data_IF_696350190140
#
_entry.id   IF_696350190140
#
_cell.length_a   1.000
_cell.length_b   1.000
_cell.length_c   1.000
_cell.angle_alpha   90.00
_cell.angle_beta   90.00
_cell.angle_gamma   90.00
#
_symmetry.space_group_name_H-M   'P 1'
#
loop_
_entity.id
_entity.type
_entity.pdbx_description
1 polymer ?
#
# COMPACT_ATOMS: atom_id res chain seq x y z
N UNK A 1 -24.34 -22.48 -11.42
CA UNK A 1 -22.78 -21.94 -11.90
C UNK A 1 -22.27 -20.96 -10.64
N UNK A 2 -21.56 -21.72 -9.86
CA UNK A 2 -20.65 -21.30 -8.82
C UNK A 2 -20.76 -19.97 -7.98
N UNK A 3 -20.83 -20.48 -6.56
CA UNK A 3 -20.47 -19.46 -5.58
C UNK A 3 -19.70 -18.30 -5.33
N UNK A 4 -20.35 -17.29 -5.06
CA UNK A 4 -19.93 -16.05 -5.41
C UNK A 4 -18.32 -15.83 -4.81
N UNK A 5 -17.26 -15.92 -5.45
CA UNK A 5 -16.14 -15.78 -4.76
C UNK A 5 -15.80 -14.61 -4.06
N UNK A 6 -16.37 -13.29 -4.13
CA UNK A 6 -15.99 -12.11 -4.07
C UNK A 6 -15.98 -12.02 -2.55
N UNK A 7 -16.76 -12.54 -1.80
CA UNK A 7 -17.08 -12.50 -0.06
C UNK A 7 -16.55 -13.13 0.97
N UNK A 8 -15.80 -13.41 1.81
CA UNK A 8 -15.03 -14.38 2.99
C UNK A 8 -15.99 -13.48 3.86
N UNK A 9 -16.23 -14.69 4.94
CA UNK A 9 -16.60 -14.14 6.21
C UNK A 9 -15.35 -15.12 7.28
N UNK A 10 -14.11 -14.48 7.14
CA UNK A 10 -13.37 -15.14 8.78
C UNK A 10 -14.16 -14.77 9.95
N UNK A 11 -13.22 -15.53 10.83
CA UNK A 11 -13.70 -15.09 12.42
C UNK A 11 -13.14 -13.89 12.75
N UNK A 12 -13.79 -13.03 13.78
CA UNK A 12 -13.45 -11.84 14.06
C UNK A 12 -11.48 -12.01 14.22
N UNK A 13 -11.16 -12.69 14.99
CA UNK A 13 -9.93 -13.21 15.25
C UNK A 13 -9.24 -13.27 14.77
N UNK A 14 -9.23 -13.66 13.51
CA UNK A 14 -8.64 -14.30 12.15
C UNK A 14 -8.32 -13.14 10.99
N UNK A 15 -9.62 -12.46 11.14
CA UNK A 15 -9.29 -11.17 10.50
C UNK A 15 -8.73 -9.82 10.94
N UNK A 16 -8.87 -9.65 12.28
CA UNK A 16 -8.66 -8.77 12.57
C UNK A 16 -6.82 -9.15 12.79
N UNK A 17 -6.05 -10.82 12.83
CA UNK A 17 -5.16 -11.01 12.93
C UNK A 17 -4.42 -10.68 11.22
N UNK A 18 -5.31 -11.31 10.86
CA UNK A 18 -5.20 -10.76 8.88
C UNK A 18 -4.47 -9.22 8.62
N UNK A 19 -5.57 -8.44 9.20
CA UNK A 19 -5.35 -6.69 9.11
C UNK A 19 -3.92 -6.52 9.33
N UNK A 20 -3.33 -7.09 10.55
CA UNK A 20 -2.30 -7.08 11.64
C UNK A 20 -1.34 -7.50 10.15
N UNK A 21 -1.03 -8.77 9.87
CA UNK A 21 -0.22 -9.14 9.25
C UNK A 21 -0.12 -8.68 7.68
N UNK A 22 -1.37 -8.09 6.91
CA UNK A 22 -0.94 -7.36 5.91
C UNK A 22 -0.44 -5.63 5.96
N UNK A 23 -0.86 -5.61 7.56
CA UNK A 23 0.21 -3.60 7.58
C UNK A 23 1.70 -4.06 7.78
N UNK A 24 2.25 -5.24 8.38
CA UNK A 24 3.35 -6.50 8.41
C UNK A 24 3.52 -6.01 6.67
N UNK A 25 3.00 -6.65 6.35
CA UNK A 25 3.39 -6.47 5.32
C UNK A 25 3.62 -5.99 3.80
N UNK A 26 3.06 -4.65 4.14
CA UNK A 26 3.00 -3.09 3.85
C UNK A 26 4.55 -2.74 4.07
N UNK A 27 5.04 -2.73 5.10
CA UNK A 27 5.83 -2.19 6.16
C UNK A 27 7.49 -3.07 5.11
N UNK A 28 6.86 -4.46 5.03
CA UNK A 28 8.42 -4.85 4.28
C UNK A 28 8.69 -4.82 2.97
N UNK A 29 6.95 -4.35 1.86
CA UNK A 29 7.27 -3.87 1.00
C UNK A 29 8.12 -2.42 0.81
N UNK A 30 7.55 -1.70 1.97
CA UNK A 30 7.99 -0.25 1.68
C UNK A 30 9.42 -0.43 2.51
N UNK A 31 10.45 -1.46 2.79
CA UNK A 31 11.96 -1.77 3.11
C UNK A 31 12.04 -2.01 2.14
N UNK A 32 11.53 -2.97 1.37
CA UNK A 32 12.50 -2.99 0.13
C UNK A 32 12.49 -2.01 -0.68
N UNK A 33 11.04 -1.07 -1.34
CA UNK A 33 11.63 0.15 -1.99
C UNK A 33 12.27 1.10 -1.71
N UNK A 34 12.62 1.60 0.09
CA UNK A 34 13.81 2.29 0.06
C UNK A 34 14.87 1.46 0.32
N UNK A 35 15.11 0.74 0.21
CA UNK A 35 16.64 0.14 -0.10
C UNK A 35 16.85 -0.18 -1.69
N UNK A 36 16.19 -0.17 -2.77
CA UNK A 36 16.32 -0.04 -3.85
C UNK A 36 16.00 1.55 -4.66
N UNK A 37 15.92 2.66 -3.71
CA UNK A 37 15.89 4.02 -3.80
C UNK A 37 16.90 4.35 -3.58
N UNK A 38 18.26 3.71 -2.43
CA UNK A 38 18.97 3.91 -1.85
C UNK A 38 20.47 4.02 -2.94
N UNK A 39 19.91 3.14 -4.21
CA UNK A 39 20.82 2.58 -4.78
C UNK A 39 20.97 2.80 -6.31
N UNK A 40 21.79 3.10 -7.61
CA UNK A 40 21.60 3.54 -8.45
C UNK A 40 21.95 2.53 -9.64
N UNK A 41 20.47 1.90 -10.61
CA UNK A 41 21.33 1.14 -11.24
C UNK A 41 20.01 1.00 -12.64
N UNK A 42 19.84 0.69 -13.85
CA UNK A 42 19.09 0.39 -14.59
C UNK A 42 18.16 -0.08 -14.13
N UNK A 43 16.94 0.82 -14.67
CA UNK A 43 15.72 0.24 -14.31
C UNK A 43 14.95 0.18 -12.81
N UNK A 44 15.97 0.88 -12.07
CA UNK A 44 15.37 1.20 -10.64
C UNK A 44 14.01 1.71 -10.45
N UNK A 45 13.79 2.41 -10.75
CA UNK A 45 12.42 3.31 -11.15
C UNK A 45 11.47 2.30 -11.88
N UNK A 46 11.75 1.50 -12.28
CA UNK A 46 10.63 0.40 -12.92
C UNK A 46 10.71 -0.43 -11.81
N UNK A 47 11.63 -1.04 -11.24
CA UNK A 47 11.02 -1.81 -9.87
C UNK A 47 10.64 -1.04 -8.43
N UNK A 48 11.16 0.33 -8.42
CA UNK A 48 10.81 1.06 -7.77
C UNK A 48 9.06 1.24 -7.59
N UNK A 49 8.46 1.68 -9.02
CA UNK A 49 7.24 1.55 -9.45
C UNK A 49 6.50 0.39 -9.14
N UNK A 50 6.46 -0.72 -9.80
CA UNK A 50 6.04 -1.96 -9.62
C UNK A 50 5.65 -2.73 -7.96
N UNK A 51 7.14 -2.06 -7.28
CA UNK A 51 6.90 -2.37 -5.62
C UNK A 51 5.79 -1.42 -4.93
N UNK A 52 5.97 0.32 -5.76
CA UNK A 52 4.85 0.95 -5.60
C UNK A 52 3.37 0.60 -5.66
N UNK A 53 3.23 -0.09 -6.86
CA UNK A 53 1.62 -0.78 -7.29
C UNK A 53 1.20 -1.60 -6.05
N UNK A 54 2.40 -2.50 -5.71
CA UNK A 54 1.71 -3.61 -5.17
C UNK A 54 1.25 -3.21 -3.56
N UNK A 55 2.35 -2.08 -2.74
CA UNK A 55 1.55 -1.56 -2.05
C UNK A 55 0.78 -0.71 -2.12
N UNK A 56 0.38 -0.22 -2.86
CA UNK A 56 -1.27 0.54 -3.70
C UNK A 56 -2.43 -0.80 -3.64
N UNK A 57 -1.80 -1.82 -4.03
CA UNK A 57 -3.08 -3.14 -3.74
C UNK A 57 -3.35 -3.49 -2.34
N UNK A 58 -2.00 -3.64 -1.45
CA UNK A 58 -2.38 -4.31 -0.41
C UNK A 58 -2.96 -2.94 0.50
N UNK A 59 -2.41 -1.63 0.67
CA UNK A 59 -2.78 -0.78 0.99
C UNK A 59 -4.71 -0.51 0.81
N UNK A 60 -5.30 -0.80 -0.47
CA UNK A 60 -6.62 -0.70 -0.26
C UNK A 60 -7.57 -1.82 -0.05
N UNK A 61 -6.53 -3.31 0.51
CA UNK A 61 -6.91 -4.74 1.10
C UNK A 61 -7.04 -4.12 2.46
N UNK A 62 -6.06 -2.94 3.06
CA UNK A 62 -6.03 -3.29 4.35
C UNK A 62 -7.07 -2.00 4.81
N UNK A 63 -7.42 -0.82 3.67
CA UNK A 63 -8.15 -0.17 3.96
C UNK A 63 -10.02 -0.62 4.48
N UNK A 64 -10.00 -1.82 3.56
CA UNK A 64 -11.51 -2.52 3.47
C UNK A 64 -11.63 -3.16 4.97
N UNK A 65 -10.44 -4.04 5.00
CA UNK A 65 -10.43 -4.77 6.14
C UNK A 65 -10.64 -3.94 7.59
N UNK A 66 -9.86 -2.72 7.41
CA UNK A 66 -9.90 -2.03 8.86
C UNK A 66 -11.24 -1.76 9.24
N UNK A 67 -12.14 -1.06 7.87
CA UNK A 67 -13.14 -0.83 8.31
C UNK A 67 -14.35 -1.89 8.14
N UNK A 68 -14.37 -3.13 7.14
CA UNK A 68 -15.02 -4.28 8.59
C UNK A 68 -14.83 -5.04 9.67
N UNK A 69 -13.56 -4.73 10.17
CA UNK A 69 -13.44 -5.18 11.34
C UNK A 69 -13.97 -3.91 12.53
N UNK A 70 -13.81 -2.51 12.05
CA UNK A 70 -14.75 -2.20 13.08
C UNK A 70 -16.33 -1.65 12.77
N UNK A 71 -16.88 -2.35 11.82
CA UNK A 71 -18.13 -2.22 11.88
C UNK A 71 -18.28 -3.62 12.52
N UNK A 72 -17.81 -4.82 12.04
CA UNK A 72 -18.03 -6.07 12.93
C UNK A 72 -17.95 -5.79 15.00
N UNK A 73 -16.94 -5.18 14.94
CA UNK A 73 -16.38 -4.21 16.70
C UNK A 73 -17.54 -4.03 17.23
N UNK A 74 -18.31 -2.77 16.49
CA UNK A 74 -19.32 -2.05 16.40
C UNK A 74 -20.84 -2.59 16.68
N UNK A 75 -21.07 -3.53 16.08
CA UNK A 75 -22.05 -4.89 15.86
C UNK A 75 -21.93 -5.74 16.77
N UNK A 76 -21.06 -6.22 17.62
CA UNK A 76 -20.85 -7.37 18.27
C UNK A 76 -21.33 -8.85 17.10
N UNK A 77 -20.70 -8.79 15.73
CA UNK A 77 -20.35 -9.84 14.93
C UNK A 77 -19.51 -10.77 15.14
N UNK A 78 -19.40 -11.51 15.05
CA UNK A 78 -18.30 -13.08 15.60
C UNK A 78 -17.40 -13.14 14.25
N UNK A 79 -18.38 -12.94 12.71
CA UNK A 79 -17.59 -12.81 11.67
C UNK A 79 -17.34 -11.49 10.71
N UNK A 80 -15.93 -11.24 9.99
CA UNK A 80 -16.17 -9.89 9.37
C UNK A 80 -16.40 -10.17 7.82
N UNK A 81 -17.12 -9.29 7.18
CA UNK A 81 -17.52 -9.52 5.67
C UNK A 81 -16.40 -8.99 5.36
N UNK A 82 -15.64 -9.59 4.26
CA UNK A 82 -14.72 -8.87 3.75
C UNK A 82 -14.86 -9.01 1.96
N UNK A 83 -15.17 -8.07 1.60
CA UNK A 83 -15.58 -8.28 0.13
C UNK A 83 -14.28 -7.65 -0.85
N UNK A 84 -14.19 -7.94 -2.33
CA UNK A 84 -13.28 -7.39 -3.14
C UNK A 84 -11.84 -7.66 -2.61
N UNK A 85 -11.50 -8.52 -1.54
CA UNK A 85 -10.34 -9.41 -1.25
C UNK A 85 -9.18 -9.64 -2.46
N UNK A 86 -9.60 -10.49 -3.49
CA UNK A 86 -8.81 -10.74 -5.18
C UNK A 86 -9.20 -9.43 -5.79
N UNK A 87 -9.79 -8.09 -5.87
CA UNK A 87 -9.92 -7.33 -6.97
C UNK A 87 -8.57 -6.61 -6.70
N UNK A 88 -6.98 -7.30 -6.88
CA UNK A 88 -6.29 -6.19 -7.19
C UNK A 88 -6.32 -4.67 -7.75
N UNK A 89 -7.07 -4.59 -9.14
CA UNK A 89 -7.05 -3.65 -9.70
C UNK A 89 -8.16 -2.38 -8.83
N UNK A 90 -8.96 -2.86 -8.48
CA UNK A 90 -9.83 -2.21 -7.36
C UNK A 90 -9.25 -1.71 -6.27
N UNK A 91 -8.89 -2.78 -5.24
CA UNK A 91 -7.78 -2.00 -4.10
C UNK A 91 -6.82 -1.04 -4.46
N UNK A 92 -6.36 -1.04 -5.60
CA UNK A 92 -4.98 -0.45 -6.43
C UNK A 92 -5.34 1.09 -6.24
N UNK A 93 -6.94 0.95 -7.19
CA UNK A 93 -7.45 2.53 -7.57
C UNK A 93 -8.17 3.35 -6.37
N UNK A 94 -8.67 2.11 -5.16
CA UNK A 94 -9.09 2.82 -4.16
C UNK A 94 -8.31 3.46 -2.94
N UNK A 95 -7.08 2.59 -2.76
CA UNK A 95 -6.02 3.18 -2.26
C UNK A 95 -5.48 4.69 -3.05
N UNK A 96 -5.41 4.73 -4.13
CA UNK A 96 -4.51 5.42 -4.81
C UNK A 96 -5.38 6.65 -4.45
N UNK A 97 -6.51 6.68 -4.80
CA UNK A 97 -7.42 7.63 -4.99
C UNK A 97 -7.60 8.42 -3.48
N UNK A 98 -7.06 7.66 -2.02
CA UNK A 98 -7.45 7.98 -0.60
C UNK A 98 -5.76 8.69 -0.63
N UNK A 99 -5.23 8.49 -1.17
CA UNK A 99 -3.47 8.25 -0.58
C UNK A 99 -2.72 9.78 -1.58
N UNK A 100 -4.04 10.43 -2.60
CA UNK A 100 -3.53 11.68 -3.35
C UNK A 100 -4.25 13.00 -2.75
N UNK A 101 -5.66 12.20 -1.77
CA UNK A 101 -6.91 13.26 -1.41
C UNK A 101 -5.60 13.45 0.40
N UNK A 102 -5.33 12.43 0.72
CA UNK A 102 -4.49 12.79 1.95
C UNK A 102 -3.08 13.91 1.60
N UNK A 103 -2.28 13.54 0.74
CA UNK A 103 -1.28 14.70 0.42
C UNK A 103 -1.30 15.81 -0.38
N UNK A 104 -2.66 15.82 -0.89
CA UNK A 104 -3.45 17.29 -1.12
C UNK A 104 -4.24 17.83 0.25
N UNK A 105 -4.75 17.09 1.35
CA UNK A 105 -4.57 17.44 2.78
C UNK A 105 -3.81 18.34 3.22
N UNK A 106 -2.66 17.35 3.11
CA UNK A 106 -1.23 17.69 3.95
C UNK A 106 -1.07 18.95 2.84
N UNK A 107 -0.79 18.94 1.55
CA UNK A 107 0.16 20.61 0.90
C UNK A 107 -0.94 21.48 1.39
N UNK A 108 -2.40 21.28 1.50
CA UNK A 108 -3.01 22.90 1.84
C UNK A 108 -2.68 22.91 3.40
N UNK A 109 -2.95 21.99 4.59
CA UNK A 109 -2.63 22.38 5.93
C UNK A 109 -0.69 22.97 5.87
N UNK A 110 0.01 22.43 5.22
CA UNK A 110 1.56 22.92 4.89
C UNK A 110 1.25 24.63 4.62
N UNK A 111 0.65 24.98 3.72
CA UNK A 111 0.33 26.48 3.31
C UNK A 111 -0.36 27.48 3.98
N UNK A 112 -1.09 26.49 4.97
CA UNK A 112 -2.14 27.39 5.91
C UNK A 112 -1.45 27.35 6.84
N UNK A 113 -0.39 27.01 7.29
CA UNK A 113 1.35 27.13 8.72
C UNK A 113 1.84 28.11 8.18
N UNK A 114 2.09 29.00 7.06
CA UNK A 114 2.85 29.56 6.11
C UNK A 114 3.85 29.24 6.25
N UNK A 115 4.47 27.69 6.14
CA UNK A 115 5.92 27.30 5.67
C UNK A 115 5.89 27.28 4.41
N UNK A 116 5.46 27.63 3.50
CA UNK A 116 5.87 27.66 2.00
C UNK A 116 4.78 28.14 1.04
N UNK A 117 4.43 27.64 0.00
CA UNK A 117 3.45 27.54 -1.10
C UNK A 117 3.79 25.41 -1.49
N UNK A 118 2.74 25.02 -0.98
CA UNK A 118 2.35 23.69 -1.01
C UNK A 118 2.85 23.61 -2.63
N UNK A 119 3.87 22.66 -2.89
CA UNK A 119 4.38 21.70 -4.04
C UNK A 119 3.27 21.16 -4.80
N UNK A 120 2.39 21.63 -5.64
CA UNK A 120 1.19 21.27 -5.99
C UNK A 120 1.61 20.30 -7.10
N UNK A 121 1.34 18.98 -6.82
CA UNK A 121 1.81 17.84 -7.67
C UNK A 121 0.96 17.87 -8.83
N UNK A 122 1.70 17.86 -9.82
CA UNK A 122 1.11 17.91 -10.81
C UNK A 122 0.35 16.13 -11.00
N UNK A 123 -0.89 15.88 -11.67
CA UNK A 123 -1.46 14.60 -11.23
C UNK A 123 -0.92 13.62 -12.22
N UNK A 124 -0.61 12.57 -11.76
CA UNK A 124 0.56 11.51 -12.00
C UNK A 124 -0.24 11.09 -13.14
N UNK A 125 0.75 10.69 -14.09
CA UNK A 125 0.02 10.28 -15.39
C UNK A 125 0.04 8.87 -15.58
N UNK A 126 0.10 7.99 -14.57
CA UNK A 126 -0.28 6.57 -14.15
C UNK A 126 -1.45 6.55 -13.86
N UNK A 127 -2.61 7.44 -13.68
CA UNK A 127 -3.90 7.57 -13.24
C UNK A 127 -4.66 7.37 -14.30
N UNK A 128 -4.02 7.83 -15.33
CA UNK A 128 -4.64 7.08 -16.98
C UNK A 128 -4.76 5.80 -17.46
N UNK A 129 -3.95 5.14 -16.73
CA UNK A 129 -3.61 4.32 -17.01
C UNK A 129 -4.67 3.24 -16.76
N UNK A 130 -4.76 1.37 -17.36
CA UNK A 130 -5.54 0.54 -16.28
C UNK A 130 -4.70 0.17 -15.55
N UNK A 131 -5.08 0.27 -14.28
CA UNK A 131 -4.25 -0.18 -12.83
C UNK A 131 -4.08 -1.56 -13.21
N UNK A 132 -5.41 -2.45 -13.68
CA UNK A 132 -5.41 -3.40 -13.99
C UNK A 132 -4.05 -4.60 -14.53
N UNK A 133 -3.62 -3.46 -15.63
CA UNK A 133 -2.81 -4.62 -16.66
C UNK A 133 -1.53 -3.57 -16.26
N UNK A 134 -1.42 -2.75 -15.18
CA UNK A 134 0.42 -2.08 -15.07
C UNK A 134 1.20 -2.85 -14.71
N UNK A 135 0.71 -3.81 -13.62
CA UNK A 135 1.73 -4.88 -13.29
C UNK A 135 2.58 -5.44 -14.49
N UNK A 136 1.92 -6.01 -15.14
CA UNK A 136 2.08 -6.78 -16.34
C UNK A 136 2.90 -5.86 -17.63
N UNK A 137 2.29 -4.85 -17.79
CA UNK A 137 2.89 -3.97 -18.55
C UNK A 137 4.47 -3.43 -18.12
N UNK A 138 4.22 -3.27 -16.69
CA UNK A 138 6.00 -3.43 -16.01
C UNK A 138 6.80 -4.53 -16.32
N UNK A 139 6.21 -5.90 -15.83
CA UNK A 139 7.20 -6.83 -15.74
C UNK A 139 7.36 -7.60 -17.42
N UNK A 140 6.23 -7.36 -18.52
CA UNK A 140 6.86 -8.05 -19.54
C UNK A 140 6.68 -7.05 -20.31
N UNK A 141 7.54 -6.15 -20.47
CA UNK A 141 8.05 -4.88 -21.83
C UNK A 141 7.99 -5.67 -22.86
N UNK A 142 7.66 -4.97 -23.51
CA UNK A 142 7.70 -5.29 -25.21
C UNK A 142 9.47 -5.55 -25.46
N UNK A 143 10.13 -6.81 -26.16
CA UNK A 143 11.44 -7.11 -26.53
C UNK A 143 11.91 -5.62 -27.52
N UNK A 144 11.26 -5.34 -28.36
CA UNK A 144 11.30 -3.70 -29.27
C UNK A 144 11.02 -2.57 -28.24
N UNK A 145 12.60 -1.73 -28.16
CA UNK A 145 12.36 -0.96 -27.42
C UNK A 145 11.77 0.38 -28.12
N UNK A 146 11.67 0.13 -29.01
CA UNK A 146 10.88 1.63 -30.15
C UNK A 146 9.43 1.50 -29.29
N UNK A 147 8.74 0.44 -29.17
CA UNK A 147 7.78 0.21 -28.68
C UNK A 147 7.64 0.74 -27.08
N UNK A 148 8.51 0.38 -26.48
CA UNK A 148 8.38 1.01 -24.75
C UNK A 148 8.66 2.06 -24.69
N UNK A 149 7.39 2.32 -24.31
CA UNK A 149 6.62 3.73 -23.89
C UNK A 149 6.88 3.58 -22.03
N UNK A 150 7.90 4.17 -21.25
CA UNK A 150 7.47 4.00 -20.27
C UNK A 150 7.30 5.89 -19.27
N UNK A 151 6.57 6.63 -20.25
CA UNK A 151 6.26 8.00 -19.79
C UNK A 151 5.62 7.51 -18.37
N UNK A 152 4.75 6.59 -18.25
CA UNK A 152 3.62 6.73 -17.37
C UNK A 152 4.69 6.89 -15.91
N UNK A 153 6.02 6.37 -15.73
CA UNK A 153 6.43 5.60 -14.84
C UNK A 153 6.73 7.27 -14.04
N UNK A 154 5.93 7.33 -12.50
CA UNK A 154 6.00 8.54 -12.32
C UNK A 154 7.30 9.15 -11.59
N UNK A 155 7.48 10.40 -11.36
CA UNK A 155 8.95 11.09 -11.12
C UNK A 155 9.10 10.28 -9.58
N UNK A 156 10.99 10.32 -9.52
CA UNK A 156 11.04 9.75 -8.16
C UNK A 156 10.66 10.62 -6.80
N UNK A 157 10.67 11.31 -6.80
CA UNK A 157 9.91 12.57 -5.42
C UNK A 157 8.73 11.89 -5.16
N UNK A 158 7.93 11.83 -6.83
CA UNK A 158 6.05 11.53 -6.66
C UNK A 158 5.81 10.40 -5.68
N UNK A 159 7.04 8.84 -6.20
CA UNK A 159 7.09 8.06 -5.59
C UNK A 159 7.53 7.84 -4.60
N UNK A 160 8.56 8.33 -3.80
CA UNK A 160 8.96 8.76 -2.48
C UNK A 160 7.60 9.03 -1.79
N UNK A 161 6.84 10.09 -1.71
CA UNK A 161 5.49 10.63 -0.85
C UNK A 161 4.58 9.72 -1.09
N UNK A 162 4.12 8.79 -2.11
CA UNK A 162 3.15 8.08 -2.37
C UNK A 162 3.68 7.07 -1.50
N UNK A 163 4.80 6.36 -1.37
CA UNK A 163 5.34 4.98 -0.64
C UNK A 163 5.48 5.71 1.15
N UNK A 164 5.77 6.97 1.16
CA UNK A 164 5.81 7.56 2.49
C UNK A 164 4.37 7.10 3.14
N UNK A 165 3.36 8.19 2.36
CA UNK A 165 2.34 7.77 3.09
C UNK A 165 1.17 6.51 2.96
N UNK A 166 1.58 5.41 1.83
CA UNK A 166 1.20 4.17 2.54
C UNK A 166 2.00 3.77 3.66
N UNK A 167 3.22 3.80 3.63
CA UNK A 167 3.89 3.66 5.05
C UNK A 167 3.09 3.90 6.21
N UNK A 168 2.99 5.38 6.65
CA UNK A 168 2.49 6.08 7.79
C UNK A 168 0.93 5.76 7.64
N UNK A 169 0.34 5.26 6.62
CA UNK A 169 -1.06 4.27 6.58
C UNK A 169 -1.20 3.37 7.58
N UNK A 170 -0.13 2.05 6.42
CA UNK A 170 -0.08 0.90 7.32
C UNK A 170 0.68 0.85 8.69
N UNK A 171 1.51 1.71 9.20
CA UNK A 171 1.88 1.80 10.76
C UNK A 171 0.52 2.60 11.38
N UNK A 172 -0.05 2.94 11.20
CA UNK A 172 -1.27 3.67 11.85
C UNK A 172 -2.93 2.95 11.69
N UNK A 173 -2.74 1.82 11.10
CA UNK A 173 -3.77 0.90 10.88
C UNK A 173 -3.37 -0.42 11.68
N UNK A 174 -2.02 -0.96 11.61
CA UNK A 174 -1.98 -1.56 12.28
C UNK A 174 -1.89 -1.64 13.85
N UNK A 175 -1.38 -0.02 14.31
CA UNK A 175 -1.39 0.05 15.68
C UNK A 175 -3.21 0.86 16.28
N UNK A 176 -3.79 1.00 15.41
CA UNK A 176 -5.54 1.09 15.13
C UNK A 176 -6.23 -0.09 15.26
N UNK A 177 -5.63 -1.06 14.20
CA UNK A 177 -6.05 -2.64 14.70
C UNK A 177 -6.27 -3.25 15.83
N UNK A 178 -5.03 -3.12 16.08
CA UNK A 178 -4.24 -3.84 17.85
C UNK A 178 -5.12 -3.58 18.83
N UNK A 179 -5.12 -1.75 19.12
CA UNK A 179 -5.63 -1.62 20.03
C UNK A 179 -7.06 -1.83 19.92
N UNK A 180 -7.84 -1.69 18.86
CA UNK A 180 -9.10 -1.78 18.92
C UNK A 180 -9.42 -3.89 19.26
N UNK A 181 -8.86 -4.55 18.92
CA UNK A 181 -8.88 -6.12 19.14
C UNK A 181 -8.18 -6.33 20.30
N UNK A 182 -7.49 -5.53 21.43
CA UNK A 182 -6.91 -5.69 22.65
C UNK A 182 -8.27 -5.06 23.27
N UNK A 183 -8.80 -3.94 23.35
CA UNK A 183 -10.03 -3.90 23.75
C UNK A 183 -11.28 -4.60 23.38
N UNK A 184 -11.52 -5.37 22.58
CA UNK A 184 -12.75 -6.31 21.99
C UNK A 184 -11.92 -7.82 23.30
N UNK A 185 -10.42 -7.64 23.81
CA UNK A 185 -10.35 -9.20 24.60
C UNK A 185 -9.90 -10.10 23.63
N UNK A 186 -9.59 -9.74 22.10
CA UNK A 186 -9.04 -10.43 21.26
C UNK A 186 -6.98 -10.61 21.56
N UNK A 187 -6.97 -12.03 21.36
CA UNK A 187 -5.37 -11.96 21.68
C UNK A 187 -4.58 -12.03 20.89
N UNK A 188 -4.33 -10.65 20.16
CA UNK A 188 -3.61 -9.85 19.14
C UNK A 188 -2.27 -9.55 20.07
N UNK A 189 -1.60 -9.85 19.17
CA UNK A 189 0.10 -9.50 19.89
C UNK A 189 0.76 -8.93 18.40
N UNK A 190 1.53 -7.78 19.07
CA UNK A 190 1.67 -7.19 17.55
C UNK A 190 3.32 -5.93 18.16
N UNK A 191 4.49 -7.08 17.69
CA UNK A 191 5.79 -6.21 17.16
C UNK A 191 5.74 -5.49 15.41
N UNK A 192 5.16 -4.41 15.74
CA UNK A 192 5.66 -3.35 14.52
C UNK A 192 6.80 -2.61 14.66
N UNK A 193 8.09 -2.98 14.42
CA UNK A 193 8.61 -2.23 14.62
C UNK A 193 9.42 -2.11 13.06
N UNK A 194 9.73 -1.03 12.40
CA UNK A 194 10.45 -0.55 11.10
C UNK A 194 12.10 -1.17 11.50
N UNK A 195 12.58 -1.90 10.51
CA UNK A 195 13.61 -2.25 10.61
C UNK A 195 14.53 -1.32 10.71
N UNK A 196 15.41 -0.41 12.03
CA UNK A 196 16.32 0.58 11.41
C UNK A 196 17.42 -0.92 11.02
N UNK A 197 17.88 -0.22 10.04
CA UNK A 197 18.76 -0.64 8.80
C UNK A 197 20.19 -1.59 9.39
N UNK A 198 19.72 -2.98 9.58
CA UNK A 198 20.52 -3.93 9.29
C UNK A 198 21.87 -4.00 8.48
N UNK A 199 23.46 -3.86 8.01
CA UNK A 199 23.77 -3.51 6.69
C UNK A 199 23.38 -4.54 5.89
N UNK A 200 23.43 -4.68 4.63
CA UNK A 200 23.21 -5.24 4.24
C UNK A 200 24.35 -6.56 3.99
N UNK A 201 23.88 -7.48 4.44
CA UNK A 201 24.95 -9.19 3.90
C UNK A 201 24.50 -9.41 2.16
N UNK A 202 25.60 -8.82 1.86
CA UNK A 202 26.11 -8.94 0.58
C UNK A 202 26.20 -10.65 0.33
N UNK A 203 25.11 -11.15 0.03
CA UNK A 203 25.76 -12.48 -0.53
C UNK A 203 26.23 -12.65 -1.41
N UNK A 204 27.56 -12.48 -1.84
CA UNK A 204 28.38 -12.79 -2.84
C UNK A 204 28.65 -14.23 -3.77
N UNK A 205 27.65 -14.28 -4.85
CA UNK A 205 27.58 -15.70 -5.55
C UNK A 205 29.57 -15.61 -5.85
N UNK A 206 30.38 -16.40 -5.38
CA UNK A 206 31.82 -16.44 -6.09
C UNK A 206 31.22 -17.89 -7.17
#
# INVERSE_FOLDING_TARGET
MSDSPDVQHPSRDEAFQSAVDLARHILENANSYHTLSSEDFPGRDRVRFAILILMLEEAGKLINMVRECERSAKADYLSVRIEDYNDNCLNGRRALGQILEELRIMDKAFEALGKGEGERMPEPAFIKEDFCTLKERLLYMALDRSKRDLSFIPPGDLMDRLAGTIERNALAAGDYIHDLGRALGLWITLDLKPRKGDEPHSIRYA
#
